data_IF_418136369989
#
_entry.id   IF_418136369989
#
_cell.length_a   1.000
_cell.length_b   1.000
_cell.length_c   1.000
_cell.angle_alpha   90.00
_cell.angle_beta   90.00
_cell.angle_gamma   90.00
#
_symmetry.space_group_name_H-M   'P 1'
#
loop_
_entity.id
_entity.type
_entity.pdbx_description
1 polymer ?
#
# COMPACT_ATOMS: atom_id res chain seq x y z
N UNK A 1 3.61 -14.94 -42.22
CA UNK A 1 2.22 -15.13 -40.69
C UNK A 1 2.36 -14.31 -39.73
N UNK A 2 1.72 -13.62 -39.37
CA UNK A 2 1.73 -12.64 -37.87
C UNK A 2 1.42 -13.82 -36.63
N UNK A 3 2.96 -13.19 -36.10
CA UNK A 3 2.24 -14.08 -34.63
C UNK A 3 2.20 -13.13 -33.57
N UNK A 4 1.22 -13.54 -32.95
CA UNK A 4 0.42 -12.33 -31.82
C UNK A 4 1.54 -12.33 -31.21
N UNK A 5 2.09 -10.81 -30.73
CA UNK A 5 3.23 -10.46 -29.83
C UNK A 5 2.73 -10.63 -28.05
N UNK A 6 1.24 -11.29 -28.12
CA UNK A 6 0.87 -11.08 -26.89
C UNK A 6 1.41 -12.29 -25.60
N UNK A 7 2.50 -12.11 -25.10
CA UNK A 7 2.77 -12.35 -23.83
C UNK A 7 1.31 -13.20 -22.65
N UNK A 8 1.11 -14.49 -22.73
CA UNK A 8 0.28 -15.09 -21.85
C UNK A 8 0.85 -15.08 -20.70
N UNK A 9 1.53 -14.22 -20.90
CA UNK A 9 2.10 -14.19 -19.49
C UNK A 9 2.23 -13.02 -18.56
N UNK A 10 0.99 -13.16 -18.04
CA UNK A 10 0.07 -12.55 -16.73
C UNK A 10 0.06 -12.99 -15.17
N UNK A 11 1.54 -13.42 -15.05
CA UNK A 11 1.64 -14.21 -13.79
C UNK A 11 2.46 -12.91 -13.31
N UNK A 12 1.35 -12.40 -12.10
CA UNK A 12 1.56 -11.47 -11.40
C UNK A 12 1.56 -12.23 -10.35
N UNK A 13 2.68 -12.75 -9.46
CA UNK A 13 3.24 -13.23 -8.04
C UNK A 13 3.12 -11.90 -7.16
N UNK A 14 1.97 -11.93 -6.69
CA UNK A 14 2.03 -10.62 -5.59
C UNK A 14 2.93 -11.38 -4.53
N UNK A 15 3.36 -10.65 -3.98
CA UNK A 15 3.74 -10.63 -2.31
C UNK A 15 2.60 -10.60 -1.46
N UNK A 16 2.80 -11.55 -0.48
CA UNK A 16 1.66 -11.98 0.81
C UNK A 16 2.14 -10.88 1.86
N UNK A 17 1.02 -9.74 2.02
CA UNK A 17 1.61 -9.23 3.63
C UNK A 17 -0.04 -9.69 3.97
N UNK A 18 0.27 -9.88 5.61
CA UNK A 18 -0.82 -10.45 6.35
C UNK A 18 -1.65 -9.72 6.78
N UNK A 19 -3.26 -10.51 6.04
CA UNK A 19 -4.47 -9.93 5.96
C UNK A 19 -4.56 -8.51 4.77
N UNK A 20 -4.02 -8.87 3.65
CA UNK A 20 -3.47 -7.79 2.83
C UNK A 20 -3.90 -9.36 1.35
N UNK A 21 -5.04 -9.59 1.20
CA UNK A 21 -5.12 -10.33 0.15
C UNK A 21 -3.95 -9.98 -1.53
N UNK A 22 -3.56 -11.12 -1.75
CA UNK A 22 -2.67 -11.07 -3.06
C UNK A 22 -3.49 -11.50 -4.00
N UNK A 23 -3.86 -10.97 -5.06
CA UNK A 23 -4.41 -11.50 -6.48
C UNK A 23 -3.05 -12.05 -6.42
N UNK A 24 -2.87 -13.60 -6.82
CA UNK A 24 -1.91 -14.34 -7.95
C UNK A 24 -2.81 -13.41 -9.25
N UNK A 25 -1.99 -13.29 -10.25
CA UNK A 25 -2.35 -12.27 -11.76
C UNK A 25 -3.23 -13.89 -12.00
N UNK A 26 -4.56 -13.68 -12.26
CA UNK A 26 -5.57 -15.14 -13.03
C UNK A 26 -4.68 -15.33 -13.87
N UNK A 27 -4.27 -15.91 -14.75
CA UNK A 27 -4.05 -15.89 -15.96
C UNK A 27 -5.32 -15.73 -17.19
N UNK A 28 -4.80 -14.46 -17.55
CA UNK A 28 -6.06 -13.68 -18.60
C UNK A 28 -6.88 -15.00 -19.10
N UNK A 29 -8.47 -14.67 -18.55
CA UNK A 29 -9.19 -15.94 -18.87
C UNK A 29 -9.41 -16.10 -20.30
N UNK A 30 -9.26 -17.52 -20.61
CA UNK A 30 -9.21 -18.05 -21.81
C UNK A 30 -10.19 -17.55 -22.74
N UNK A 31 -11.16 -16.88 -22.45
CA UNK A 31 -12.16 -16.14 -23.01
C UNK A 31 -11.69 -14.89 -23.57
N UNK A 32 -10.95 -14.48 -23.52
CA UNK A 32 -10.16 -13.14 -24.07
C UNK A 32 -9.42 -13.90 -25.00
N UNK A 33 -10.46 -14.28 -26.46
CA UNK A 33 -9.74 -15.07 -27.71
C UNK A 33 -9.34 -13.89 -28.51
N UNK A 34 -8.17 -13.72 -28.86
CA UNK A 34 -7.60 -13.02 -29.29
C UNK A 34 -7.42 -14.09 -30.66
N UNK A 35 -8.73 -13.61 -31.57
CA UNK A 35 -8.60 -14.53 -32.89
C UNK A 35 -9.26 -13.12 -34.10
N UNK A 36 -8.19 -12.50 -34.35
CA UNK A 36 -8.40 -11.16 -35.42
C UNK A 36 -9.71 -11.84 -36.54
N UNK A 37 -10.37 -11.14 -36.25
CA UNK A 37 -11.15 -11.49 -37.75
C UNK A 37 -11.04 -10.58 -39.21
N UNK A 38 -10.47 -11.00 -40.08
CA UNK A 38 -10.43 -9.80 -41.53
C UNK A 38 -12.13 -9.54 -41.87
N UNK A 39 -12.19 -8.43 -42.77
CA UNK A 39 -11.90 -7.16 -42.36
C UNK A 39 -11.46 -6.43 -41.39
N UNK A 40 -11.33 -6.62 -39.70
CA UNK A 40 -12.00 -5.83 -38.88
C UNK A 40 -10.96 -5.87 -38.23
N UNK A 41 -9.92 -6.65 -37.90
CA UNK A 41 -8.65 -6.12 -37.73
C UNK A 41 -7.66 -5.11 -38.42
N UNK A 42 -7.29 -3.98 -37.76
CA UNK A 42 -6.33 -3.02 -38.20
C UNK A 42 -5.23 -3.03 -37.81
N UNK A 43 -4.06 -3.73 -38.03
CA UNK A 43 -3.23 -3.92 -37.40
C UNK A 43 -1.84 -3.27 -38.18
N UNK A 44 -0.82 -2.17 -37.64
CA UNK A 44 0.42 -2.15 -38.11
C UNK A 44 1.97 -2.08 -37.50
N UNK A 45 2.52 -3.12 -38.06
CA UNK A 45 3.63 -3.41 -37.67
C UNK A 45 4.68 -2.72 -38.72
N UNK A 46 6.07 -2.41 -37.74
CA UNK A 46 7.05 -1.46 -38.09
C UNK A 46 8.04 -2.27 -38.11
N UNK A 47 9.35 -2.39 -38.48
CA UNK A 47 10.48 -3.11 -39.47
C UNK A 47 11.02 -3.75 -38.22
N UNK A 48 11.35 -2.93 -36.94
CA UNK A 48 11.44 -3.09 -35.66
C UNK A 48 10.73 -3.97 -34.81
N UNK A 49 9.46 -4.59 -35.17
CA UNK A 49 8.43 -5.28 -34.51
C UNK A 49 7.53 -4.57 -33.50
N UNK A 50 7.70 -3.40 -33.46
CA UNK A 50 6.44 -2.22 -32.68
C UNK A 50 5.29 -2.51 -33.56
N UNK A 51 4.08 -2.86 -32.57
CA UNK A 51 2.68 -2.95 -33.07
C UNK A 51 1.62 -1.99 -32.50
N UNK A 52 0.95 -1.28 -33.53
CA UNK A 52 -0.52 -0.50 -33.49
C UNK A 52 -1.49 -1.08 -33.84
N UNK A 53 -2.43 -1.46 -32.86
CA UNK A 53 -3.70 -2.58 -33.24
C UNK A 53 -5.17 -1.91 -33.31
N UNK A 54 -5.77 -1.84 -33.85
CA UNK A 54 -7.31 -1.47 -33.83
C UNK A 54 -7.89 -3.08 -34.19
N UNK A 55 -8.84 -3.64 -33.25
CA UNK A 55 -9.73 -4.98 -33.80
C UNK A 55 -10.98 -4.44 -33.04
N UNK A 56 -11.53 -4.34 -33.84
CA UNK A 56 -13.10 -4.12 -34.14
C UNK A 56 -13.74 -5.70 -34.60
N UNK A 57 -13.05 -6.84 -34.50
CA UNK A 57 -13.77 -8.12 -34.25
C UNK A 57 -14.66 -8.15 -33.25
N UNK A 58 -16.02 -8.76 -33.60
CA UNK A 58 -17.45 -8.60 -32.99
C UNK A 58 -16.99 -9.65 -32.04
N UNK A 59 -17.09 -8.80 -30.73
CA UNK A 59 -17.19 -9.62 -29.09
C UNK A 59 -15.40 -9.72 -28.85
N UNK A 60 -14.60 -9.32 -29.70
CA UNK A 60 -12.94 -9.52 -29.31
C UNK A 60 -12.40 -8.53 -29.53
N UNK A 61 -12.69 -7.43 -29.52
CA UNK A 61 -12.60 -5.54 -29.91
C UNK A 61 -11.78 -5.45 -28.44
N UNK A 62 -10.64 -4.42 -29.42
CA UNK A 62 -9.05 -4.33 -28.83
C UNK A 62 -8.43 -3.57 -28.96
N UNK A 63 -8.02 -2.43 -28.30
CA UNK A 63 -7.61 -1.44 -29.05
C UNK A 63 -5.92 -2.01 -27.94
N UNK A 64 -4.68 -1.67 -28.71
CA UNK A 64 -3.66 -2.41 -28.54
C UNK A 64 -2.30 -1.26 -29.11
N UNK A 65 -1.00 -1.28 -28.01
CA UNK A 65 0.07 -0.76 -28.19
C UNK A 65 1.09 -1.45 -27.87
N UNK A 66 1.93 -1.66 -28.55
CA UNK A 66 3.12 -2.89 -28.37
C UNK A 66 4.80 -2.29 -28.42
N UNK A 67 5.63 -2.60 -27.98
CA UNK A 67 6.88 -2.44 -28.39
C UNK A 67 7.51 -3.41 -28.15
N UNK A 68 8.35 -3.81 -28.98
CA UNK A 68 8.82 -4.84 -29.03
C UNK A 68 9.45 -5.52 -27.93
N UNK A 69 10.13 -5.05 -27.04
CA UNK A 69 10.98 -5.29 -25.62
C UNK A 69 9.53 -6.03 -24.71
N UNK A 70 8.38 -5.83 -25.01
CA UNK A 70 7.15 -5.92 -24.12
C UNK A 70 6.91 -5.13 -23.16
N UNK A 71 6.73 -4.47 -23.42
CA UNK A 71 6.23 -3.15 -22.89
C UNK A 71 5.28 -2.53 -23.66
N UNK A 72 3.80 -2.60 -23.02
CA UNK A 72 2.29 -2.57 -23.68
C UNK A 72 1.30 -1.71 -23.60
N UNK A 73 0.39 -1.04 -24.20
CA UNK A 73 -0.48 -0.69 -23.31
C UNK A 73 -2.02 -0.93 -23.89
N UNK A 74 -2.80 -2.36 -23.47
CA UNK A 74 -4.15 -2.72 -24.19
C UNK A 74 -5.47 -2.22 -23.38
N UNK A 75 -6.34 -2.26 -24.06
CA UNK A 75 -7.62 -2.13 -23.74
C UNK A 75 -8.56 -3.17 -24.12
N UNK A 76 -8.90 -3.98 -23.57
CA UNK A 76 -9.87 -5.18 -24.03
C UNK A 76 -11.47 -4.92 -24.14
N UNK A 77 -12.35 -6.18 -25.02
CA UNK A 77 -13.56 -6.09 -25.24
C UNK A 77 -14.60 -5.24 -23.87
N UNK A 78 -13.93 -5.96 -22.89
CA UNK A 78 -14.87 -5.86 -21.33
C UNK A 78 -14.49 -4.60 -21.05
N UNK A 79 -13.59 -3.49 -21.53
CA UNK A 79 -12.79 -2.26 -21.01
C UNK A 79 -11.98 -2.76 -20.29
N UNK A 80 -11.64 -3.73 -19.69
CA UNK A 80 -10.57 -3.38 -18.80
C UNK A 80 -8.68 -3.36 -19.64
N UNK A 81 -8.53 -2.27 -18.56
CA UNK A 81 -6.95 -1.80 -19.05
C UNK A 81 -5.90 -2.09 -18.73
N UNK A 82 -4.86 -2.74 -19.72
CA UNK A 82 -3.50 -3.42 -18.80
C UNK A 82 -2.64 -2.32 -19.55
N UNK A 83 -1.44 -2.53 -19.04
CA UNK A 83 -0.43 -1.80 -18.97
C UNK A 83 0.76 -2.55 -18.49
N UNK A 84 1.75 -2.87 -18.87
CA UNK A 84 2.99 -3.19 -18.56
C UNK A 84 4.17 -2.50 -18.71
N UNK A 85 4.84 -1.79 -18.48
CA UNK A 85 6.28 -1.75 -18.22
C UNK A 85 7.29 -2.36 -18.15
N UNK A 86 8.52 -3.16 -19.24
CA UNK A 86 9.23 -3.71 -18.42
C UNK A 86 10.64 -3.39 -18.34
N UNK A 87 11.07 -2.22 -18.87
CA UNK A 87 11.72 -0.71 -18.04
C UNK A 87 11.45 -0.15 -17.07
N UNK A 88 12.03 1.23 -17.13
CA UNK A 88 11.39 1.67 -15.92
C UNK A 88 10.10 2.64 -16.65
N UNK A 89 9.60 2.95 -15.61
CA UNK A 89 8.31 4.36 -15.38
C UNK A 89 8.28 5.29 -15.06
N UNK A 90 8.38 6.29 -15.92
CA UNK A 90 8.52 7.57 -15.29
C UNK A 90 6.80 8.26 -15.46
N UNK A 91 6.04 8.98 -14.44
CA UNK A 91 5.20 9.76 -14.50
C UNK A 91 5.47 10.49 -13.84
N UNK A 92 5.29 11.66 -14.58
CA UNK A 92 5.16 13.28 -14.06
C UNK A 92 4.08 13.87 -14.02
N UNK A 93 3.49 14.26 -13.10
CA UNK A 93 2.21 15.32 -13.40
C UNK A 93 2.84 16.87 -13.07
N UNK A 94 2.69 17.80 -13.82
CA UNK A 94 2.78 19.04 -13.65
C UNK A 94 1.84 19.33 -12.87
N UNK A 95 0.71 19.43 -12.49
CA UNK A 95 -0.20 19.89 -11.91
C UNK A 95 -1.05 19.18 -11.05
N UNK A 96 -2.35 19.14 -11.01
CA UNK A 96 -2.89 17.80 -10.07
C UNK A 96 -3.30 16.73 -10.25
N UNK A 97 -3.09 15.37 -9.66
CA UNK A 97 -3.66 14.40 -9.86
C UNK A 97 -4.72 13.96 -9.65
N UNK A 98 -5.79 12.85 -10.09
CA UNK A 98 -6.83 12.71 -9.50
C UNK A 98 -7.17 11.18 -9.74
N UNK A 99 -6.72 10.43 -8.78
CA UNK A 99 -7.04 9.30 -8.35
C UNK A 99 -8.07 8.73 -7.85
N UNK A 100 -9.10 7.95 -8.46
CA UNK A 100 -10.40 7.47 -7.92
C UNK A 100 -11.07 6.04 -8.03
N UNK A 101 -10.62 5.23 -7.42
CA UNK A 101 -10.56 3.62 -7.37
C UNK A 101 -12.07 3.13 -6.76
N UNK A 102 -13.25 2.74 -7.68
CA UNK A 102 -14.18 2.37 -6.62
C UNK A 102 -14.15 0.50 -6.43
N UNK A 103 -13.24 0.27 -6.95
CA UNK A 103 -12.92 -1.40 -6.26
C UNK A 103 -11.29 -1.25 -5.33
N UNK A 104 -10.91 -2.60 -5.32
CA UNK A 104 -10.11 -2.96 -4.38
C UNK A 104 -8.79 -2.25 -4.99
N UNK A 105 -7.53 -1.70 -4.36
CA UNK A 105 -6.18 -0.94 -4.88
C UNK A 105 -5.39 -2.44 -4.33
N UNK A 106 -4.78 -2.80 -5.07
CA UNK A 106 -3.72 -3.60 -4.23
C UNK A 106 -1.92 -2.85 -5.05
N UNK A 107 -1.18 -2.49 -4.21
CA UNK A 107 0.22 -1.84 -4.44
C UNK A 107 1.25 -2.99 -3.86
N UNK A 108 1.99 -3.66 -4.85
CA UNK A 108 2.77 -4.70 -4.41
C UNK A 108 4.42 -3.73 -4.79
N UNK A 109 5.38 -3.52 -3.93
CA UNK A 109 6.65 -3.14 -4.51
C UNK A 109 7.77 -4.03 -3.60
N UNK A 110 8.32 -4.68 -4.59
CA UNK A 110 9.56 -6.13 -4.01
C UNK A 110 10.75 -5.03 -3.45
N UNK A 111 10.96 -3.58 -3.67
CA UNK A 111 12.76 -3.34 -2.81
C UNK A 111 11.72 -1.82 -2.70
N UNK A 112 12.29 -0.78 -2.43
CA UNK A 112 12.13 0.30 -1.72
C UNK A 112 11.01 1.23 -1.93
N UNK A 113 10.22 1.46 -1.10
CA UNK A 113 9.14 2.91 -1.38
C UNK A 113 9.65 4.59 -0.66
N UNK A 114 10.00 5.10 -1.52
CA UNK A 114 9.89 6.92 -0.96
C UNK A 114 8.79 7.39 -1.19
N UNK A 115 8.60 8.27 0.17
CA UNK A 115 7.35 9.14 -0.21
C UNK A 115 7.80 10.41 0.59
N UNK A 116 7.47 11.58 -0.70
CA UNK A 116 7.96 13.29 0.29
C UNK A 116 7.13 14.09 -0.21
N UNK A 117 6.13 14.37 0.85
CA UNK A 117 5.23 15.57 0.72
C UNK A 117 5.45 16.66 1.68
N UNK A 118 5.32 17.65 0.47
CA UNK A 118 6.03 19.34 1.14
C UNK A 118 5.14 19.62 2.06
N UNK A 119 3.04 19.46 1.49
CA UNK A 119 2.25 19.56 1.95
C UNK A 119 1.74 18.56 3.53
N UNK A 120 0.00 18.97 3.90
CA UNK A 120 -0.29 17.99 4.45
C UNK A 120 -0.43 16.52 3.98
N UNK A 121 -0.61 15.46 4.62
CA UNK A 121 -0.58 14.41 4.16
C UNK A 121 -1.83 13.71 5.00
N UNK A 122 -3.20 13.21 4.52
CA UNK A 122 -4.31 12.99 5.26
C UNK A 122 -4.45 11.97 4.59
N UNK A 123 -4.72 10.73 5.78
CA UNK A 123 -5.44 9.38 5.35
C UNK A 123 -6.49 9.08 6.24
N UNK A 124 -7.48 8.88 5.76
CA UNK A 124 -8.69 8.56 6.11
C UNK A 124 -8.78 6.98 6.03
N UNK A 125 -9.06 6.21 7.29
CA UNK A 125 -9.54 4.66 7.18
C UNK A 125 -10.80 4.62 7.78
N UNK A 126 -12.29 4.32 6.89
CA UNK A 126 -13.45 4.08 7.60
C UNK A 126 -13.21 2.64 8.05
N UNK A 127 -12.76 1.76 7.47
CA UNK A 127 -12.44 0.03 8.42
C UNK A 127 -11.13 0.38 9.12
N UNK A 128 -10.33 -1.25 9.44
CA UNK A 128 -9.40 -1.40 9.90
C UNK A 128 -8.13 -0.86 9.19
N UNK A 129 -6.99 -0.22 9.98
CA UNK A 129 -5.82 -0.26 9.54
C UNK A 129 -4.54 -1.58 10.08
N UNK A 130 -4.03 -1.71 9.21
CA UNK A 130 -2.99 -3.20 9.78
C UNK A 130 -1.69 -2.68 9.64
N UNK A 131 -0.55 -2.35 10.25
CA UNK A 131 0.88 -2.46 9.99
C UNK A 131 1.93 -3.22 10.29
N UNK A 132 2.23 -4.11 9.75
CA UNK A 132 3.87 -5.01 10.17
C UNK A 132 4.72 -4.49 9.57
N UNK A 133 5.43 -4.09 10.65
CA UNK A 133 7.36 -3.67 10.31
C UNK A 133 8.03 -5.56 10.70
N UNK A 134 8.80 -5.76 10.06
CA UNK A 134 9.78 -6.88 10.04
C UNK A 134 11.15 -6.24 10.82
N UNK A 135 11.09 -5.11 10.30
CA UNK A 135 12.67 -4.04 10.75
C UNK A 135 12.23 -3.10 11.90
N UNK A 136 12.64 -2.32 11.63
CA UNK A 136 12.79 -0.98 12.65
C UNK A 136 11.73 -0.02 12.14
N UNK A 137 10.97 1.00 13.09
CA UNK A 137 10.19 1.84 12.67
C UNK A 137 10.66 3.06 14.15
N UNK A 138 10.98 3.77 13.11
CA UNK A 138 11.65 5.48 13.64
C UNK A 138 10.26 6.56 13.19
N UNK A 139 9.63 7.14 14.40
CA UNK A 139 8.87 8.22 13.80
C UNK A 139 9.57 9.19 14.52
N UNK A 140 10.05 10.43 14.30
CA UNK A 140 10.16 11.45 14.41
C UNK A 140 9.27 13.06 14.66
N UNK A 141 8.78 13.78 15.14
CA UNK A 141 7.90 14.87 15.03
C UNK A 141 7.82 15.54 15.83
N UNK A 142 8.09 17.17 15.14
CA UNK A 142 8.94 18.05 15.88
C UNK A 142 8.04 19.04 16.14
N UNK A 143 6.78 18.85 15.75
CA UNK A 143 5.38 19.33 16.53
C UNK A 143 4.79 18.65 17.72
N UNK A 144 3.53 18.63 17.72
CA UNK A 144 2.22 17.87 18.78
C UNK A 144 2.20 16.53 17.93
N UNK A 145 2.24 15.71 18.65
CA UNK A 145 2.07 14.23 18.41
C UNK A 145 0.24 13.91 19.57
N UNK A 146 -0.63 13.96 18.82
CA UNK A 146 -2.18 13.78 19.61
C UNK A 146 -2.68 12.26 19.48
N UNK A 147 -2.90 11.07 19.88
CA UNK A 147 -3.42 9.80 20.38
C UNK A 147 -4.75 9.93 20.87
N UNK A 148 -6.16 10.27 19.88
CA UNK A 148 -7.31 9.29 20.50
C UNK A 148 -7.67 8.12 20.29
N UNK A 149 -7.82 7.64 21.35
CA UNK A 149 -8.54 6.16 21.50
C UNK A 149 -9.72 5.75 21.96
N UNK A 150 -10.87 5.88 21.48
CA UNK A 150 -11.96 5.77 22.29
C UNK A 150 -12.38 4.64 23.14
N UNK A 151 -11.49 3.32 22.64
CA UNK A 151 -11.75 2.28 23.40
C UNK A 151 -10.61 1.89 24.27
N UNK A 152 -10.01 0.77 23.52
CA UNK A 152 -8.67 0.02 24.28
C UNK A 152 -7.11 0.43 23.74
N UNK A 153 -6.56 0.75 24.28
CA UNK A 153 -4.85 0.85 23.86
C UNK A 153 -3.83 -0.38 23.97
N UNK A 154 -3.71 -1.57 23.51
CA UNK A 154 -2.77 -2.31 24.42
C UNK A 154 -1.66 -2.41 23.84
N UNK A 155 -0.42 -1.82 24.56
CA UNK A 155 0.92 -1.98 24.21
C UNK A 155 1.76 -3.63 24.92
N UNK A 156 2.55 -4.26 24.03
CA UNK A 156 3.19 -5.46 24.34
C UNK A 156 4.68 -4.99 23.91
N UNK A 157 5.86 -5.22 24.76
CA UNK A 157 7.39 -4.99 24.59
C UNK A 157 7.63 -5.88 25.35
N UNK A 158 8.00 -6.73 24.26
CA UNK A 158 9.36 -7.79 24.67
C UNK A 158 10.36 -7.96 25.39
N UNK A 159 11.26 -6.61 25.26
CA UNK A 159 12.26 -6.41 26.05
C UNK A 159 12.22 -5.50 26.60
N UNK A 160 12.87 -3.96 26.52
CA UNK A 160 13.07 -2.87 27.33
C UNK A 160 11.61 -1.71 26.75
N UNK A 161 11.43 -1.28 27.14
CA UNK A 161 10.92 -0.08 27.06
C UNK A 161 11.38 1.37 27.79
N UNK A 162 12.05 2.36 27.40
CA UNK A 162 12.37 4.00 27.73
C UNK A 162 11.70 4.67 27.92
N UNK A 163 10.89 5.75 28.63
CA UNK A 163 10.78 6.66 28.12
C UNK A 163 11.43 7.73 28.87
N UNK A 164 11.81 9.11 27.92
CA UNK A 164 12.45 10.39 28.18
C UNK A 164 11.46 11.60 28.39
N UNK A 165 11.47 11.99 29.27
CA UNK A 165 10.24 13.10 29.34
C UNK A 165 11.24 14.51 29.44
N UNK A 166 11.89 15.69 28.71
CA UNK A 166 12.33 17.03 29.44
C UNK A 166 11.58 17.93 30.21
N UNK A 167 10.03 17.73 30.16
CA UNK A 167 9.05 18.58 30.95
C UNK A 167 8.26 17.81 32.22
N UNK A 168 7.29 17.81 31.90
CA UNK A 168 6.29 17.02 32.72
C UNK A 168 5.98 16.09 32.04
N UNK A 169 5.44 15.22 32.96
CA UNK A 169 4.23 14.09 32.50
C UNK A 169 3.01 14.04 33.81
N UNK A 170 2.11 13.73 32.61
CA UNK A 170 0.81 13.81 34.01
C UNK A 170 -0.02 12.37 33.59
N UNK A 171 -0.44 11.75 34.46
CA UNK A 171 -1.76 10.64 33.52
C UNK A 171 -2.25 10.76 34.83
N UNK A 172 -3.36 10.86 33.99
CA UNK A 172 -5.09 10.83 34.70
C UNK A 172 -5.73 9.44 34.40
N UNK A 173 -6.08 8.87 35.24
CA UNK A 173 -6.61 7.75 35.50
C UNK A 173 -8.19 7.55 36.11
N UNK A 174 -9.17 7.41 35.29
CA UNK A 174 -10.63 7.93 36.05
C UNK A 174 -11.30 6.27 36.56
N UNK A 175 -10.09 5.16 36.78
CA UNK A 175 -10.50 4.24 37.88
C UNK A 175 -9.32 3.75 38.36
N UNK A 176 -9.12 2.35 37.93
CA UNK A 176 -8.03 1.55 38.62
C UNK A 176 -6.57 1.87 37.90
N UNK A 177 -5.49 2.26 38.50
CA UNK A 177 -4.06 1.87 37.94
C UNK A 177 -3.36 0.88 38.78
N UNK A 178 -3.04 0.56 37.92
CA UNK A 178 -2.57 -1.54 38.77
C UNK A 178 -1.11 -1.32 37.79
N UNK A 179 -0.12 -1.52 38.93
CA UNK A 179 1.84 -1.74 38.47
C UNK A 179 1.98 -2.91 39.14
N UNK A 180 2.27 -3.81 38.35
CA UNK A 180 2.62 -5.62 38.58
C UNK A 180 4.16 -5.73 38.21
N UNK A 181 5.03 -5.75 39.14
CA UNK A 181 6.65 -5.33 38.86
C UNK A 181 7.12 -7.44 39.60
N UNK A 182 7.52 -7.72 38.92
CA UNK A 182 8.00 -9.22 39.00
C UNK A 182 9.54 -9.17 39.73
N UNK A 183 10.29 -8.03 39.38
CA UNK A 183 11.47 -7.67 40.52
C UNK A 183 10.75 -6.53 41.17
N UNK A 184 12.08 -5.48 41.31
CA UNK A 184 11.61 -4.19 42.12
C UNK A 184 11.30 -3.07 41.05
N UNK A 185 10.37 -2.07 42.15
CA UNK A 185 10.13 -0.80 41.53
C UNK A 185 11.35 0.14 41.99
N UNK A 186 12.20 1.13 41.33
CA UNK A 186 13.23 1.80 41.85
C UNK A 186 11.99 3.37 40.97
N UNK A 187 12.39 4.46 42.17
CA UNK A 187 11.84 5.49 42.16
C UNK A 187 12.35 6.72 42.74
N UNK A 188 13.36 7.05 41.86
CA UNK A 188 14.35 8.42 42.43
C UNK A 188 14.11 9.72 42.31
N UNK A 189 13.96 11.04 43.26
CA UNK A 189 13.48 12.09 42.92
C UNK A 189 14.64 12.67 43.18
N UNK A 190 14.90 13.92 42.55
CA UNK A 190 15.96 15.01 42.84
C UNK A 190 15.59 15.65 44.41
N UNK A 191 13.94 16.09 44.13
CA UNK A 191 13.13 16.80 45.48
C UNK A 191 12.71 15.67 46.10
N UNK A 192 11.38 16.01 45.47
CA UNK A 192 9.98 15.23 46.72
C UNK A 192 9.88 14.19 46.06
N UNK A 193 9.45 13.53 46.46
CA UNK A 193 8.22 11.89 46.20
C UNK A 193 6.92 12.16 47.09
N UNK A 194 5.94 12.66 46.70
CA UNK A 194 4.64 12.58 47.69
C UNK A 194 3.74 11.61 46.91
N UNK A 195 3.20 11.36 47.91
CA UNK A 195 2.02 9.97 47.89
C UNK A 195 0.67 10.48 48.51
N UNK A 196 -0.29 11.52 47.92
CA UNK A 196 -1.62 11.63 48.85
C UNK A 196 -2.60 10.98 47.90
N UNK A 197 -3.67 10.22 49.10
CA UNK A 197 -4.41 9.38 49.16
C UNK A 197 -5.72 10.28 49.52
N UNK A 198 -6.86 10.00 48.89
CA UNK A 198 -8.01 10.70 49.42
C UNK A 198 -8.68 9.58 50.53
N UNK A 199 -8.47 8.44 50.58
CA UNK A 199 -9.03 7.19 51.35
C UNK A 199 -7.63 6.80 52.24
N UNK A 200 -8.02 5.87 52.92
CA UNK A 200 -7.26 4.50 53.75
C UNK A 200 -6.44 4.76 52.70
N UNK A 201 -5.02 4.28 53.46
CA UNK A 201 -4.25 3.38 52.62
C UNK A 201 -4.19 1.82 53.34
N UNK A 202 -4.53 0.93 52.73
CA UNK A 202 -4.51 -0.55 53.20
C UNK A 202 -3.31 -1.54 52.23
#
# INVERSE_FOLDING_TARGET
TWSEPRTTDTNFTGTRVSGISTETGQPRNEKMRVDPEYPYNHARETESGHIKEYDDTPGAERIMEFHRTGTFYEVDSDGTKMTRVVGHNYEVVAGNDFVNIKGACNLTIDQNCNTYIKGNWNIQVDGSKTEVIKGSRMTMIMGADTLNIAAMRSKVVGAAESNAIGGAQTDTVGGAQITSVGGYISRKAGAKIGDMAGGAYT
#
